data_IF_497998607547
#
_entry.id   IF_497998607547
#
_cell.length_a   1.000
_cell.length_b   1.000
_cell.length_c   1.000
_cell.angle_alpha   90.00
_cell.angle_beta   90.00
_cell.angle_gamma   90.00
#
_symmetry.space_group_name_H-M   'P 1'
#
loop_
_entity.id
_entity.type
_entity.pdbx_description
1 polymer ?
#
# COMPACT_ATOMS: atom_id res chain seq x y z
N UNK A 1 -17.68 6.70 15.07
CA UNK A 1 -16.32 6.33 13.71
C UNK A 1 -15.32 6.67 13.47
N UNK A 2 -14.80 5.47 13.68
CA UNK A 2 -13.45 5.30 13.98
C UNK A 2 -12.27 6.26 12.88
N UNK A 3 -11.39 7.22 13.29
CA UNK A 3 -10.95 7.97 12.29
C UNK A 3 -9.63 7.82 11.51
N UNK A 4 -9.54 6.48 12.10
CA UNK A 4 -8.23 5.92 11.40
C UNK A 4 -9.07 4.96 9.86
N UNK A 5 -9.91 4.69 10.09
CA UNK A 5 -10.31 3.16 9.02
C UNK A 5 -10.03 3.69 7.62
N UNK A 6 -10.41 4.64 6.84
CA UNK A 6 -9.94 4.91 5.71
C UNK A 6 -8.41 6.05 5.28
N UNK A 7 -7.91 6.03 6.59
CA UNK A 7 -6.79 6.67 6.19
C UNK A 7 -5.47 5.89 6.00
N UNK A 8 -4.11 6.59 5.20
CA UNK A 8 -3.24 5.46 4.52
C UNK A 8 -2.50 5.94 6.08
N UNK A 9 -2.30 4.40 6.91
CA UNK A 9 -1.73 4.82 7.86
C UNK A 9 -0.04 4.30 7.05
N UNK A 10 0.65 5.67 8.03
CA UNK A 10 2.30 5.21 8.04
C UNK A 10 2.38 4.27 8.81
N UNK A 11 3.15 3.44 8.40
CA UNK A 11 3.71 1.95 9.16
C UNK A 11 5.00 1.68 8.99
N UNK A 12 5.70 0.98 9.44
CA UNK A 12 7.25 0.78 9.01
C UNK A 12 6.93 -0.83 8.93
N UNK A 13 7.52 -1.75 8.04
CA UNK A 13 7.47 -2.91 6.82
C UNK A 13 7.11 -3.94 8.05
N UNK A 14 7.80 -3.91 9.01
CA UNK A 14 7.86 -5.16 10.65
C UNK A 14 6.48 -4.43 11.19
N UNK A 15 5.92 -3.48 11.28
CA UNK A 15 4.43 -3.00 11.40
C UNK A 15 3.74 -4.03 10.87
N UNK A 16 3.39 -3.45 9.89
CA UNK A 16 2.93 -4.16 8.61
C UNK A 16 2.37 -5.47 8.91
N UNK A 17 4.12 -6.26 9.00
CA UNK A 17 3.80 -7.72 8.97
C UNK A 17 3.33 -8.20 10.13
N UNK A 18 3.43 -7.31 11.60
CA UNK A 18 3.21 -7.91 12.71
C UNK A 18 1.22 -7.60 12.45
N UNK A 19 0.86 -6.79 11.83
CA UNK A 19 -0.73 -6.89 12.18
C UNK A 19 -1.70 -7.95 11.56
N UNK A 20 -2.75 -8.46 12.52
CA UNK A 20 -3.74 -9.66 12.23
C UNK A 20 -4.81 -9.04 11.44
N UNK A 21 -5.34 -9.89 10.75
CA UNK A 21 -6.65 -9.43 9.76
C UNK A 21 -7.95 -9.16 10.60
N UNK A 22 -8.47 -8.47 10.69
CA UNK A 22 -9.87 -8.46 11.24
C UNK A 22 -10.49 -9.88 11.22
N UNK A 23 -10.96 -10.56 12.50
CA UNK A 23 -12.21 -11.82 11.98
C UNK A 23 -13.20 -11.47 11.33
N UNK A 24 -14.10 -9.83 11.98
CA UNK A 24 -15.34 -9.35 11.50
C UNK A 24 -15.60 -8.98 10.25
N UNK A 25 -14.01 -8.14 9.71
CA UNK A 25 -14.09 -7.14 8.43
C UNK A 25 -12.57 -7.97 7.91
N UNK A 26 -12.94 -9.10 6.49
CA UNK A 26 -11.54 -9.37 6.00
C UNK A 26 -10.74 -8.07 5.37
N UNK A 27 -11.70 -6.89 5.57
CA UNK A 27 -10.55 -5.32 4.31
C UNK A 27 -9.93 -4.84 5.38
N UNK A 28 -9.78 -5.23 6.84
CA UNK A 28 -9.25 -4.72 7.61
C UNK A 28 -8.09 -5.26 8.51
N UNK A 29 -7.33 -4.60 8.67
CA UNK A 29 -6.08 -5.22 9.51
C UNK A 29 -6.18 -4.28 11.14
N UNK A 30 -5.86 -5.11 12.26
CA UNK A 30 -5.94 -4.54 13.57
C UNK A 30 -4.24 -4.67 13.93
N UNK A 31 -4.48 -3.42 14.18
CA UNK A 31 -3.04 -2.75 15.78
C UNK A 31 -3.59 -2.40 16.71
N UNK A 32 -3.47 -3.63 17.77
CA UNK A 32 -3.80 -2.99 18.79
C UNK A 32 -5.23 -2.89 19.46
N UNK A 33 -6.08 -3.35 18.74
CA UNK A 33 -7.26 -3.54 18.20
C UNK A 33 -8.15 -2.31 17.54
N UNK A 34 -7.13 -1.83 17.48
CA UNK A 34 -7.67 -0.37 15.65
C UNK A 34 -7.30 -0.76 14.77
N UNK A 35 -8.57 -0.80 14.02
CA UNK A 35 -8.99 -1.46 12.61
C UNK A 35 -8.40 -0.47 11.88
N UNK A 36 -7.10 -1.10 10.85
CA UNK A 36 -6.81 -0.24 9.94
C UNK A 36 -7.46 -0.82 8.31
N UNK A 37 -7.54 -0.01 7.21
CA UNK A 37 -7.71 -0.68 6.14
C UNK A 37 -6.74 -0.40 4.63
N UNK A 38 -6.10 0.71 4.96
CA UNK A 38 -5.54 1.78 4.01
C UNK A 38 -4.11 2.23 4.77
N UNK A 39 -2.87 1.45 3.64
CA UNK A 39 -1.54 1.81 3.99
C UNK A 39 -0.57 2.81 2.97
N UNK A 40 0.27 3.49 3.71
CA UNK A 40 1.36 3.98 3.23
C UNK A 40 2.89 3.19 4.10
N UNK A 41 3.45 2.89 2.98
CA UNK A 41 4.70 3.08 2.77
C UNK A 41 5.73 3.56 1.73
N UNK A 42 6.97 3.85 2.59
CA UNK A 42 8.14 4.34 1.42
C UNK A 42 9.53 3.10 1.65
N UNK A 43 10.32 2.73 0.96
CA UNK A 43 11.26 1.95 0.75
C UNK A 43 11.84 2.05 -0.87
N UNK A 44 12.76 1.03 -0.75
CA UNK A 44 13.40 0.44 -1.92
C UNK A 44 12.69 -0.54 -2.53
N UNK A 45 12.71 -0.96 -4.15
CA UNK A 45 11.51 -1.66 -4.94
C UNK A 45 12.55 -2.87 -4.56
N UNK A 46 12.42 -3.86 -4.42
CA UNK A 46 13.51 -4.54 -4.40
C UNK A 46 13.06 -6.09 -5.48
N UNK A 47 12.24 -6.15 -5.91
CA UNK A 47 11.27 -6.78 -6.41
C UNK A 47 10.44 -6.58 -7.47
N UNK A 48 10.35 -6.97 -8.82
CA UNK A 48 9.52 -6.94 -9.82
C UNK A 48 8.78 -7.90 -10.74
N UNK A 49 7.99 -8.00 -11.21
CA UNK A 49 7.00 -9.18 -11.33
C UNK A 49 5.96 -8.81 -12.50
N UNK A 50 6.36 -8.01 -13.75
CA UNK A 50 5.01 -7.88 -14.49
C UNK A 50 4.13 -9.08 -15.52
N UNK A 51 3.10 -9.38 -15.07
CA UNK A 51 2.17 -9.68 -15.82
C UNK A 51 0.86 -8.85 -16.80
N UNK A 52 1.78 -8.47 -18.30
CA UNK A 52 0.62 -7.97 -19.02
C UNK A 52 -0.38 -7.59 -18.77
N UNK A 53 -1.15 -6.85 -18.95
CA UNK A 53 -2.97 -6.35 -18.74
C UNK A 53 -3.50 -7.50 -17.49
N UNK A 54 -2.80 -7.39 -16.77
CA UNK A 54 -2.85 -8.04 -15.60
C UNK A 54 -2.85 -7.56 -14.22
N UNK A 55 -1.41 -7.61 -13.43
CA UNK A 55 -1.02 -6.56 -12.66
C UNK A 55 0.82 -6.52 -13.28
N UNK A 56 1.31 -5.61 -12.38
CA UNK A 56 2.44 -5.80 -11.88
C UNK A 56 2.53 -6.06 -9.85
N UNK A 57 3.03 -7.31 -9.63
CA UNK A 57 3.89 -7.48 -8.57
C UNK A 57 5.19 -6.88 -8.28
N UNK A 58 5.42 -6.47 -6.71
CA UNK A 58 6.77 -6.04 -6.56
C UNK A 58 6.76 -5.76 -4.78
N UNK A 59 8.14 -5.68 -4.60
CA UNK A 59 8.11 -5.62 -3.38
C UNK A 59 8.85 -4.54 -2.74
N UNK A 60 8.52 -3.77 -1.41
CA UNK A 60 9.10 -2.49 -0.99
C UNK A 60 9.66 -2.99 0.32
N UNK A 61 10.97 -3.06 0.29
CA UNK A 61 11.94 -2.89 1.51
C UNK A 61 12.59 -1.65 2.07
N UNK A 62 11.82 -1.45 3.50
CA UNK A 62 12.51 0.21 3.94
C UNK A 62 13.46 -0.69 5.14
N UNK A 63 13.81 -1.71 5.23
CA UNK A 63 15.00 -2.01 5.82
C UNK A 63 14.84 -2.39 7.34
N UNK A 64 13.60 -2.43 7.99
CA UNK A 64 12.44 -2.91 8.63
C UNK A 64 11.75 -4.63 8.16
N UNK A 65 11.45 -4.64 6.46
CA UNK A 65 11.27 -6.03 6.05
C UNK A 65 10.53 -5.58 4.75
N UNK A 66 10.17 -6.41 4.52
CA UNK A 66 9.30 -6.71 3.17
C UNK A 66 8.26 -6.61 2.30
N UNK A 67 7.82 -5.50 2.19
CA UNK A 67 6.24 -5.74 2.11
C UNK A 67 5.29 -5.64 0.17
N UNK A 68 4.71 -6.87 0.57
CA UNK A 68 4.26 -7.22 -0.83
C UNK A 68 3.10 -6.00 -1.73
N UNK A 69 3.61 -5.59 -2.55
CA UNK A 69 2.59 -4.57 -3.41
C UNK A 69 2.39 -5.07 -4.88
N UNK A 70 0.89 -5.05 -5.03
CA UNK A 70 0.11 -5.32 -6.02
C UNK A 70 -0.68 -3.95 -6.68
N UNK A 71 -0.21 -3.56 -8.32
CA UNK A 71 -0.89 -2.68 -8.83
C UNK A 71 -1.94 -3.53 -10.04
N UNK A 72 -2.81 -3.50 -9.87
CA UNK A 72 -3.60 -4.22 -11.25
C UNK A 72 -3.53 -2.91 -12.47
N UNK A 73 -3.38 -4.05 -13.43
CA UNK A 73 -3.31 -3.62 -14.99
C UNK A 73 -4.50 -3.78 -15.56
N UNK A 74 -5.60 -4.16 -15.07
CA UNK A 74 -6.59 -5.14 -15.93
C UNK A 74 -8.25 -4.14 -16.58
N UNK A 75 -7.48 -2.65 -16.37
CA UNK A 75 -9.32 -1.70 -15.50
C UNK A 75 -10.03 -2.02 -16.88
N UNK A 76 -9.15 -1.83 -18.44
CA UNK A 76 -10.03 -2.21 -19.60
C UNK A 76 -10.81 -3.31 -20.14
N UNK A 77 -9.96 -4.34 -18.91
CA UNK A 77 -10.45 -5.79 -19.29
C UNK A 77 -11.61 -6.18 -18.44
N UNK A 78 -11.36 -5.69 -16.67
CA UNK A 78 -12.17 -6.32 -15.90
C UNK A 78 -13.64 -5.90 -15.63
N UNK A 79 -14.38 -7.20 -15.13
CA UNK A 79 -15.73 -6.41 -14.91
C UNK A 79 -16.31 -5.85 -14.18
N UNK A 80 -15.45 -5.47 -13.64
CA UNK A 80 -15.61 -4.61 -12.50
C UNK A 80 -15.71 -2.81 -12.73
N UNK A 81 -15.28 -2.35 -13.71
CA UNK A 81 -14.90 -1.61 -14.22
C UNK A 81 -16.35 -0.88 -15.33
N UNK A 82 -16.82 -2.21 -15.67
CA UNK A 82 -18.09 -2.16 -16.83
C UNK A 82 -19.38 -1.36 -16.37
N UNK A 83 -19.38 -0.39 -14.93
CA UNK A 83 -20.43 0.03 -14.54
C UNK A 83 -19.56 1.74 -14.74
N UNK A 84 -18.52 1.65 -14.92
CA UNK A 84 -18.29 3.18 -14.78
C UNK A 84 -18.18 3.02 -16.07
N UNK A 85 -17.93 5.29 -16.47
CA UNK A 85 -17.63 5.66 -17.52
C UNK A 85 -16.33 5.37 -18.76
N UNK A 86 -16.40 5.05 -19.50
CA UNK A 86 -15.30 4.81 -20.27
C UNK A 86 -14.07 5.80 -20.11
N UNK A 87 -14.54 6.62 -20.32
CA UNK A 87 -13.36 8.02 -20.35
C UNK A 87 -12.58 7.93 -18.75
N UNK A 88 -13.48 7.37 -18.19
CA UNK A 88 -12.62 7.15 -16.67
C UNK A 88 -11.80 6.41 -16.75
N UNK A 89 -12.55 4.87 -16.58
CA UNK A 89 -11.71 4.01 -16.86
C UNK A 89 -10.43 4.13 -17.77
N UNK A 90 -10.65 5.20 -18.65
CA UNK A 90 -8.90 4.81 -19.26
C UNK A 90 -8.18 5.85 -19.30
N UNK A 91 -8.67 6.97 -18.04
CA UNK A 91 -7.65 7.58 -17.41
C UNK A 91 -6.82 6.79 -16.36
N UNK A 92 -7.65 6.19 -15.69
CA UNK A 92 -7.28 4.92 -14.88
C UNK A 92 -6.45 4.00 -14.83
N UNK A 93 -6.98 3.44 -16.13
CA UNK A 93 -5.63 2.34 -17.12
C UNK A 93 -4.22 3.20 -16.99
N UNK A 94 -4.23 4.47 -18.03
CA UNK A 94 -3.22 5.22 -18.55
C UNK A 94 -2.46 5.58 -16.91
N UNK A 95 -3.09 5.81 -15.74
CA UNK A 95 -2.49 6.32 -14.97
C UNK A 95 -1.71 5.15 -14.01
N UNK A 96 -2.39 3.84 -14.37
CA UNK A 96 -1.71 2.36 -13.92
C UNK A 96 -0.53 2.66 -14.62
N UNK A 97 -0.57 2.23 -15.97
CA UNK A 97 0.70 2.10 -16.93
C UNK A 97 1.74 3.01 -16.66
N UNK A 98 1.43 4.35 -16.02
CA UNK A 98 2.02 5.38 -15.52
C UNK A 98 3.52 4.91 -14.55
N UNK A 99 2.34 4.65 -13.47
CA UNK A 99 2.70 3.52 -12.60
C UNK A 99 3.83 2.93 -12.80
N UNK A 100 3.46 1.51 -13.11
CA UNK A 100 3.61 0.65 -13.34
C UNK A 100 5.27 0.87 -14.09
N UNK A 101 5.61 1.85 -15.07
CA UNK A 101 6.52 2.13 -16.00
C UNK A 101 7.46 2.78 -14.87
N UNK A 102 7.29 3.39 -13.69
CA UNK A 102 8.06 4.38 -12.38
C UNK A 102 8.44 2.88 -11.62
N UNK A 103 7.85 2.28 -11.28
CA UNK A 103 8.28 1.37 -10.42
C UNK A 103 9.47 0.21 -11.21
N UNK A 104 10.25 0.96 -11.10
CA UNK A 104 11.23 0.08 -11.65
C UNK A 104 12.80 -0.72 -9.80
N UNK A 105 13.35 -1.54 -10.43
CA UNK A 105 14.29 -2.18 -9.24
C UNK A 105 15.00 -0.98 -8.42
N UNK A 106 15.46 -0.96 -7.53
CA UNK A 106 16.41 -0.18 -6.98
C UNK A 106 15.93 1.72 -6.56
N UNK A 107 14.70 2.08 -7.17
CA UNK A 107 13.92 3.22 -7.06
C UNK A 107 13.39 3.33 -5.46
N UNK A 108 13.84 4.26 -5.08
CA UNK A 108 13.06 4.32 -3.68
C UNK A 108 11.26 5.01 -4.41
N UNK A 109 10.73 4.46 -3.78
CA UNK A 109 9.29 4.82 -3.95
C UNK A 109 8.77 4.74 -2.42
N UNK A 110 6.90 5.66 -2.57
CA UNK A 110 6.41 6.23 -1.51
C UNK A 110 4.91 4.87 -2.43
N UNK A 111 4.60 4.13 -1.58
CA UNK A 111 3.24 3.34 -1.77
C UNK A 111 2.25 3.08 -1.13
N UNK A 112 1.29 4.25 -1.70
CA UNK A 112 -0.24 4.38 -1.12
C UNK A 112 -1.53 3.40 -1.57
N UNK A 113 -1.99 2.47 -0.55
CA UNK A 113 -3.23 1.76 -1.13
C UNK A 113 -3.65 1.02 -0.18
N UNK A 114 -4.61 -0.20 -0.44
CA UNK A 114 -5.43 -0.86 0.38
C UNK A 114 -4.40 -2.27 1.03
N UNK A 115 -5.04 -2.31 1.85
CA UNK A 115 -4.48 -3.47 2.82
C UNK A 115 -5.57 -4.15 2.73
N UNK A 116 -4.92 -5.59 2.22
CA UNK A 116 -5.49 -7.05 1.05
C UNK A 116 -4.49 -8.08 2.33
N UNK A 117 -5.22 -9.29 2.27
CA UNK A 117 -4.68 -10.36 2.46
C UNK A 117 -4.53 -11.59 1.18
N UNK A 118 -3.37 -11.54 0.98
CA UNK A 118 -3.37 -12.80 -0.03
C UNK A 118 -2.74 -14.19 0.61
N UNK A 119 -2.91 -15.08 0.36
CA UNK A 119 -2.68 -16.14 0.86
C UNK A 119 -2.29 -16.70 2.93
N UNK A 120 -3.09 -15.95 3.34
CA UNK A 120 -2.59 -15.67 4.28
C UNK A 120 -1.59 -14.42 4.90
N UNK A 121 -1.24 -14.02 3.79
CA UNK A 121 -0.39 -12.76 4.28
C UNK A 121 -1.02 -10.86 3.90
N UNK A 122 0.12 -10.23 4.45
CA UNK A 122 -0.59 -8.73 4.12
C UNK A 122 0.47 -8.55 3.04
N UNK A 123 -0.58 -7.71 1.86
CA UNK A 123 -0.27 -7.11 0.56
C UNK A 123 -0.68 -6.00 0.57
N UNK A 124 -0.22 -5.17 0.11
CA UNK A 124 -0.99 -3.44 -0.27
C UNK A 124 -1.00 -3.55 -1.61
N UNK A 125 -2.45 -3.15 -2.05
CA UNK A 125 -3.38 -3.18 -3.40
C UNK A 125 -2.80 -2.01 -3.52
N UNK A 126 -2.57 -1.56 -4.59
CA UNK A 126 -1.46 -0.07 -4.83
C UNK A 126 -2.40 0.97 -5.33
N UNK A 127 -3.08 1.94 -4.63
CA UNK A 127 -3.88 3.14 -5.34
C UNK A 127 -3.01 4.11 -6.17
N UNK A 128 -1.74 4.75 -5.47
CA UNK A 128 -0.91 5.20 -6.09
C UNK A 128 0.36 5.04 -5.74
N UNK A 129 1.85 5.69 -6.55
CA UNK A 129 2.65 5.21 -6.38
C UNK A 129 4.02 6.83 -6.63
N UNK A 130 5.07 7.05 -5.51
CA UNK A 130 5.63 8.20 -6.43
C UNK A 130 7.11 7.88 -5.87
N UNK A 131 7.79 7.99 -6.71
CA UNK A 131 8.95 7.61 -7.33
C UNK A 131 9.56 8.85 -6.68
N UNK A 132 10.56 8.62 -5.05
CA UNK A 132 10.91 9.76 -4.00
C UNK A 132 11.97 9.52 -4.71
N UNK A 133 13.23 11.29 -4.61
CA UNK A 133 14.05 11.98 -5.14
C UNK A 133 14.55 12.39 -4.20
N UNK A 134 14.05 12.96 -2.83
CA UNK A 134 14.90 13.38 -1.78
C UNK A 134 15.32 12.31 -1.06
N UNK A 135 16.72 12.51 -0.90
CA UNK A 135 17.45 11.20 -0.35
C UNK A 135 16.85 11.16 1.33
N UNK A 136 16.22 12.43 1.81
CA UNK A 136 15.50 11.95 3.03
C UNK A 136 14.15 11.63 3.04
N UNK A 137 13.52 11.40 2.03
CA UNK A 137 12.37 10.43 2.46
C UNK A 137 12.18 9.18 3.28
N UNK A 138 12.95 8.41 2.69
CA UNK A 138 12.99 7.35 3.82
C UNK A 138 12.96 7.06 5.36
N UNK A 139 13.80 8.74 5.79
CA UNK A 139 14.35 9.06 7.28
C UNK A 139 13.03 9.35 7.76
N UNK A 140 12.22 10.75 6.92
CA UNK A 140 11.74 11.34 7.39
C UNK A 140 10.06 10.48 7.36
N UNK A 141 9.80 9.47 6.76
CA UNK A 141 8.76 8.54 6.92
C UNK A 141 8.80 7.40 7.98
N UNK A 142 9.96 7.43 8.39
CA UNK A 142 10.50 6.13 9.32
C UNK A 142 10.18 7.00 10.36
N UNK A 143 10.69 8.57 10.62
CA UNK A 143 10.38 9.33 11.48
C UNK A 143 8.45 9.74 12.34
N UNK A 144 8.23 10.10 10.75
CA UNK A 144 6.15 10.23 11.34
C UNK A 144 5.76 8.80 11.73
N UNK A 145 6.15 7.98 10.91
CA UNK A 145 5.74 6.19 11.60
C UNK A 145 6.35 5.82 13.05
N UNK A 146 6.83 6.23 13.49
CA UNK A 146 7.30 6.17 14.91
C UNK A 146 6.40 7.39 15.81
N UNK A 147 6.54 8.60 15.41
CA UNK A 147 5.23 9.50 16.16
C UNK A 147 4.23 9.00 16.41
N UNK A 148 3.68 8.40 15.05
CA UNK A 148 1.76 7.80 14.79
C UNK A 148 2.27 6.97 15.98
N UNK A 149 3.00 5.94 14.96
CA UNK A 149 2.92 4.87 16.71
C UNK A 149 2.55 5.38 18.28
N UNK A 150 3.56 5.87 18.93
CA UNK A 150 3.57 6.66 20.22
C UNK A 150 2.62 7.13 20.39
N UNK A 151 1.82 8.26 19.25
CA UNK A 151 0.71 9.25 19.95
C UNK A 151 -0.68 9.01 19.19
N UNK A 152 -0.92 8.00 18.17
CA UNK A 152 -2.22 7.28 17.62
C UNK A 152 -2.42 6.09 17.72
N UNK A 153 -1.30 4.99 17.71
CA UNK A 153 -1.82 3.95 17.18
C UNK A 153 -1.80 2.81 18.46
N UNK A 154 -0.76 3.73 19.20
CA UNK A 154 -0.27 2.12 20.55
C UNK A 154 -0.98 3.82 21.65
N UNK A 155 -1.78 4.42 21.98
CA UNK A 155 -2.44 5.48 22.86
C UNK A 155 -3.44 4.19 23.17
N UNK A 156 -3.37 3.81 24.20
CA UNK A 156 -4.58 2.86 24.93
C UNK A 156 -5.98 3.36 24.82
N UNK A 157 -7.13 2.56 23.96
CA UNK A 157 -7.82 3.35 24.27
C UNK A 157 -8.48 3.63 26.08
N UNK A 158 -8.64 4.39 26.30
CA UNK A 158 -8.86 5.00 27.85
C UNK A 158 -10.32 5.08 27.99
#
# INVERSE_FOLDING_TARGET
>A
MDTLYNTHAKLLAFDFLSLTQSPSDPTSFLRKGIPLSRAETVGVVTSRDLKPDKFLKFVVDDGTGCIPCILWLNQLKSPYFSRRNPCDVRIIADLAANFASEIKLGVVARVRGRMTAYRGALQITVSDVVVERDPNSEILHWLDCVKLARKCYDVAAQ
#
